data_IF_308545315621
#
_entry.id   IF_308545315621
#
_cell.length_a   1.000
_cell.length_b   1.000
_cell.length_c   1.000
_cell.angle_alpha   90.00
_cell.angle_beta   90.00
_cell.angle_gamma   90.00
#
_symmetry.space_group_name_H-M   'P 1'
#
loop_
_entity.id
_entity.type
_entity.pdbx_description
1 polymer ?
#
# COMPACT_ATOMS: atom_id res chain seq x y z
N UNK A 1 7.45 36.71 -1.60
CA UNK A 1 6.21 35.67 -0.46
C UNK A 1 6.40 34.79 0.25
N UNK A 2 7.42 34.11 -0.14
CA UNK A 2 7.94 32.74 0.95
C UNK A 2 8.19 33.14 2.17
N UNK A 3 9.24 34.26 2.32
CA UNK A 3 9.69 34.48 3.51
C UNK A 3 8.42 35.01 4.32
N UNK A 4 7.51 35.60 4.58
CA UNK A 4 6.94 35.77 5.24
C UNK A 4 5.77 34.97 5.83
N UNK A 5 5.41 34.37 4.86
CA UNK A 5 4.41 32.89 5.75
C UNK A 5 5.57 31.76 6.14
N UNK A 6 6.83 31.70 5.93
CA UNK A 6 7.55 31.37 7.25
C UNK A 6 8.05 31.40 8.61
N UNK A 7 7.53 32.80 8.79
CA UNK A 7 7.88 33.64 9.64
C UNK A 7 6.43 33.44 10.60
N UNK A 8 5.66 33.02 9.58
CA UNK A 8 3.89 33.11 10.50
C UNK A 8 3.73 31.65 10.78
N UNK A 9 4.59 30.58 10.55
CA UNK A 9 4.18 29.06 10.92
C UNK A 9 5.34 28.63 11.74
N UNK A 10 6.39 29.50 11.96
CA UNK A 10 7.28 29.52 13.21
C UNK A 10 6.24 30.34 14.39
N UNK A 11 5.75 30.80 14.25
CA UNK A 11 4.96 31.18 15.64
C UNK A 11 4.34 30.46 16.13
N UNK A 12 3.80 29.16 15.58
CA UNK A 12 3.00 27.77 15.96
C UNK A 12 4.35 26.94 16.65
N UNK A 13 3.88 26.48 18.28
CA UNK A 13 4.79 25.72 18.84
C UNK A 13 4.29 23.86 18.16
N UNK A 14 5.67 23.27 18.40
CA UNK A 14 5.76 21.95 17.56
C UNK A 14 4.26 21.24 17.96
N UNK A 15 3.65 21.27 19.34
CA UNK A 15 2.28 20.62 20.02
C UNK A 15 0.81 21.33 19.14
N UNK A 16 1.28 22.33 18.77
CA UNK A 16 -0.04 22.86 17.77
C UNK A 16 0.48 21.91 16.45
N UNK A 17 1.25 22.02 16.31
CA UNK A 17 1.66 22.06 14.45
C UNK A 17 1.33 19.89 14.91
N UNK A 18 1.18 19.44 15.59
CA UNK A 18 1.19 18.13 15.82
C UNK A 18 -0.70 17.90 15.95
N UNK A 19 -1.33 18.81 16.75
CA UNK A 19 -2.81 18.93 16.78
C UNK A 19 -3.27 19.51 15.34
N UNK A 20 -3.19 20.46 14.45
CA UNK A 20 -3.16 20.25 13.17
C UNK A 20 -2.81 19.36 12.63
N UNK A 21 -2.30 18.43 12.72
CA UNK A 21 -1.84 17.41 11.87
C UNK A 21 -2.72 16.50 11.84
N UNK A 22 -3.31 15.94 13.43
CA UNK A 22 -4.42 15.01 14.07
C UNK A 22 -5.42 15.56 13.63
N UNK A 23 -5.65 16.80 13.60
CA UNK A 23 -7.14 17.28 13.10
C UNK A 23 -7.19 16.99 12.01
N UNK A 24 -6.10 17.18 10.93
CA UNK A 24 -6.76 17.09 9.66
C UNK A 24 -6.69 15.63 9.00
N UNK A 25 -6.24 14.73 9.69
CA UNK A 25 -6.25 13.44 9.45
C UNK A 25 -7.38 12.80 9.94
N UNK A 26 -8.32 13.24 10.70
CA UNK A 26 -9.23 12.71 11.55
C UNK A 26 -10.10 13.60 10.80
N UNK A 27 -10.12 14.38 9.52
CA UNK A 27 -10.91 14.81 8.57
C UNK A 27 -11.86 16.14 9.21
N UNK A 28 -11.53 16.86 10.31
CA UNK A 28 -12.16 17.93 10.95
C UNK A 28 -11.78 19.16 10.16
N UNK A 29 -13.18 19.64 10.09
CA UNK A 29 -13.47 20.66 8.80
C UNK A 29 -12.13 21.93 9.47
N UNK A 30 -11.66 22.29 8.27
CA UNK A 30 -10.51 23.96 8.31
C UNK A 30 -11.45 24.47 9.20
N UNK A 31 -12.53 25.08 8.68
CA UNK A 31 -13.22 26.29 9.54
C UNK A 31 -13.18 25.64 11.40
N UNK A 32 -13.32 24.63 11.32
CA UNK A 32 -13.68 24.63 12.83
C UNK A 32 -12.17 24.51 13.65
N UNK A 33 -11.10 24.29 12.91
CA UNK A 33 -9.96 23.75 13.40
C UNK A 33 -8.98 25.22 13.36
N UNK A 34 -9.91 26.35 12.63
CA UNK A 34 -9.18 27.95 12.71
C UNK A 34 -10.14 28.19 13.97
N UNK A 35 -11.46 27.68 14.09
CA UNK A 35 -12.10 28.53 15.32
C UNK A 35 -11.21 28.31 16.45
N UNK A 36 -10.80 27.18 16.58
CA UNK A 36 -9.91 26.17 18.06
C UNK A 36 -8.68 27.13 18.10
N UNK A 37 -7.74 27.22 17.12
CA UNK A 37 -6.55 27.83 16.85
C UNK A 37 -7.09 29.11 17.29
N UNK A 38 -7.46 30.18 16.89
CA UNK A 38 -7.85 31.55 16.79
C UNK A 38 -8.74 32.18 18.42
N UNK A 39 -9.12 30.98 18.90
CA UNK A 39 -9.76 31.17 20.51
C UNK A 39 -8.74 31.92 21.62
N UNK A 40 -9.53 32.82 22.43
CA UNK A 40 -8.98 33.20 23.51
C UNK A 40 -7.96 34.02 22.55
N UNK A 41 -7.84 34.75 21.58
CA UNK A 41 -6.49 35.04 20.93
C UNK A 41 -5.63 34.43 20.79
N UNK A 42 -4.89 33.18 21.33
CA UNK A 42 -3.63 32.59 21.15
C UNK A 42 -3.09 32.79 19.70
N UNK A 43 -3.77 32.45 18.58
CA UNK A 43 -3.03 32.81 17.50
C UNK A 43 -3.95 33.68 16.43
N UNK A 44 -3.43 34.61 15.09
CA UNK A 44 -4.29 35.19 14.63
C UNK A 44 -4.97 34.70 12.88
N UNK A 45 -5.48 34.92 12.74
CA UNK A 45 -6.41 34.03 12.03
C UNK A 45 -5.24 33.79 10.56
N UNK A 46 -4.56 34.93 10.35
CA UNK A 46 -3.89 34.50 9.27
C UNK A 46 -2.61 33.74 9.34
N UNK A 47 -2.20 33.40 10.89
CA UNK A 47 -1.13 32.32 11.12
C UNK A 47 -1.96 30.79 10.95
N UNK A 48 -2.93 30.76 11.86
CA UNK A 48 -3.87 29.35 11.81
C UNK A 48 -4.26 29.32 10.21
N UNK A 49 -4.17 30.21 9.37
CA UNK A 49 -4.49 29.15 8.02
C UNK A 49 -3.18 28.93 7.26
N UNK A 50 -2.38 29.69 7.75
CA UNK A 50 -1.03 29.64 6.43
C UNK A 50 -0.48 28.35 7.56
N UNK A 51 -0.62 27.69 9.00
CA UNK A 51 0.07 26.93 9.86
C UNK A 51 -0.65 25.31 9.11
N UNK A 52 -1.79 25.83 9.28
CA UNK A 52 -3.25 24.43 8.20
C UNK A 52 -2.85 24.45 6.76
N UNK A 53 -2.46 25.43 6.09
CA UNK A 53 -2.32 25.20 4.72
C UNK A 53 -0.74 24.30 4.54
N UNK A 54 0.17 24.80 5.37
CA UNK A 54 1.62 24.49 5.27
C UNK A 54 1.74 22.85 5.56
N UNK A 55 0.37 22.81 6.87
CA UNK A 55 0.68 21.03 7.13
C UNK A 55 0.04 20.05 5.85
N UNK A 56 -1.03 20.90 5.29
CA UNK A 56 -1.47 20.42 4.06
C UNK A 56 -0.57 20.56 2.73
N UNK A 57 -0.08 21.02 2.51
CA UNK A 57 0.93 21.36 1.23
C UNK A 57 1.85 20.14 1.68
N UNK A 58 2.69 19.93 3.25
CA UNK A 58 3.45 18.93 3.47
C UNK A 58 2.91 17.26 3.36
N UNK A 59 1.58 17.54 4.45
CA UNK A 59 1.07 16.32 3.21
C UNK A 59 0.88 15.96 1.93
N UNK A 60 0.24 16.84 1.19
CA UNK A 60 0.25 16.42 -0.17
C UNK A 60 1.76 16.38 -0.68
N UNK A 61 2.99 17.07 -0.60
CA UNK A 61 4.09 16.67 -0.87
C UNK A 61 4.73 15.38 -0.59
N UNK A 62 4.48 15.08 0.74
CA UNK A 62 4.82 13.24 1.47
C UNK A 62 3.72 12.52 0.45
N UNK A 63 2.69 12.88 0.54
CA UNK A 63 1.72 11.95 -0.29
C UNK A 63 1.98 11.57 -1.80
N UNK A 64 2.60 12.72 -2.40
CA UNK A 64 3.59 12.85 -3.65
C UNK A 64 4.62 11.95 -3.92
N UNK A 65 5.40 11.63 -2.67
CA UNK A 65 6.15 10.46 -2.85
C UNK A 65 6.11 9.45 -2.55
N UNK A 66 5.06 8.66 -2.42
CA UNK A 66 4.47 7.37 -1.85
C UNK A 66 3.40 7.28 -2.28
N UNK A 67 2.53 5.82 -3.35
CA UNK A 67 1.27 5.71 -3.28
C UNK A 67 0.79 5.43 -1.63
N UNK A 68 -0.94 6.47 -1.63
CA UNK A 68 -1.80 6.52 -0.69
C UNK A 68 -3.36 5.93 -0.84
N UNK A 69 -3.71 5.41 -0.02
CA UNK A 69 -5.14 5.33 -0.28
C UNK A 69 -5.92 5.82 0.67
N UNK A 70 -7.12 6.64 0.15
CA UNK A 70 -7.89 7.57 0.43
C UNK A 70 -9.06 7.31 1.38
N UNK A 71 -8.66 6.97 3.37
CA UNK A 71 -9.28 6.29 3.79
C UNK A 71 -9.84 7.87 4.56
N UNK A 72 -10.49 8.52 4.12
CA UNK A 72 -11.00 10.24 4.31
C UNK A 72 -13.21 9.57 4.74
N UNK A 73 -12.87 8.77 3.60
CA UNK A 73 -14.18 7.83 3.48
C UNK A 73 -14.05 6.12 3.35
N UNK A 74 -15.47 5.79 3.85
CA UNK A 74 -15.54 4.27 3.80
C UNK A 74 -15.67 3.61 2.72
N UNK A 75 -16.14 4.76 1.39
CA UNK A 75 -15.86 4.20 0.24
C UNK A 75 -15.15 4.87 -0.68
N UNK A 76 -14.33 4.31 -2.12
CA UNK A 76 -13.50 4.62 -3.03
C UNK A 76 -14.25 4.64 -4.35
N UNK A 77 -14.37 5.68 -5.45
CA UNK A 77 -15.04 5.18 -6.09
C UNK A 77 -13.86 6.08 -7.58
N UNK A 78 -13.67 4.23 -7.88
CA UNK A 78 -13.36 4.24 -9.48
C UNK A 78 -14.03 4.68 -10.24
N UNK A 79 -13.70 4.98 -11.58
CA UNK A 79 -14.24 5.24 -12.94
C UNK A 79 -14.88 3.65 -13.04
N UNK A 80 -14.74 2.22 -12.47
CA UNK A 80 -15.75 0.94 -13.01
C UNK A 80 -16.37 0.56 -11.68
N UNK A 81 -15.91 1.14 -10.63
CA UNK A 81 -16.24 0.21 -9.20
C UNK A 81 -16.12 0.92 -8.20
N UNK A 82 -17.20 0.89 -7.00
CA UNK A 82 -17.22 1.75 -5.79
C UNK A 82 -16.68 0.26 -4.88
N UNK A 83 -15.46 0.38 -4.47
CA UNK A 83 -14.56 0.05 -3.54
C UNK A 83 -14.67 0.24 -1.89
N UNK A 84 -14.97 -0.89 -1.19
CA UNK A 84 -15.27 -0.81 0.28
C UNK A 84 -13.40 -0.55 0.86
N UNK A 85 -14.29 0.56 2.26
CA UNK A 85 -12.30 0.85 3.06
C UNK A 85 -13.12 0.26 4.15
N UNK A 86 -12.54 -0.70 4.58
CA UNK A 86 -12.88 -1.91 5.81
C UNK A 86 -12.17 -1.23 6.79
N UNK A 87 -10.95 -1.70 7.01
CA UNK A 87 -9.91 -1.16 7.88
C UNK A 87 -8.52 -0.36 7.08
N UNK A 88 -8.56 0.79 7.96
CA UNK A 88 -7.27 1.93 8.20
C UNK A 88 -6.58 1.54 9.34
N UNK A 89 -4.76 1.72 8.81
CA UNK A 89 -3.91 2.00 10.12
C UNK A 89 -3.05 2.87 9.40
N UNK A 90 -3.32 4.09 10.39
CA UNK A 90 -2.16 5.08 9.50
C UNK A 90 -0.75 5.01 9.56
N UNK A 91 -0.28 4.26 10.56
CA UNK A 91 1.36 4.01 10.65
C UNK A 91 1.30 2.92 10.98
N UNK A 92 2.02 1.97 10.19
CA UNK A 92 2.30 1.92 8.73
C UNK A 92 1.03 2.16 7.91
N UNK A 93 1.16 3.31 6.58
CA UNK A 93 -0.18 3.08 6.10
C UNK A 93 -0.73 1.52 5.51
N UNK A 94 -1.65 1.16 6.27
CA UNK A 94 -2.50 -0.32 5.60
C UNK A 94 -3.98 0.29 5.55
N UNK A 95 -4.29 -0.45 4.48
CA UNK A 95 -5.70 -0.35 4.13
C UNK A 95 -6.03 -1.98 4.02
N UNK A 96 -7.56 -2.17 4.14
CA UNK A 96 -8.10 -3.64 3.67
C UNK A 96 -9.05 -2.68 3.27
N UNK A 97 -9.47 -3.67 1.98
CA UNK A 97 -10.43 -3.08 1.02
C UNK A 97 -11.19 -4.00 0.69
N UNK A 98 -12.68 -3.59 0.07
CA UNK A 98 -13.72 -4.84 -0.01
C UNK A 98 -13.74 -4.54 -1.59
N UNK A 99 -14.45 -5.45 -2.41
CA UNK A 99 -15.07 -5.33 -3.49
C UNK A 99 -13.88 -4.26 -4.29
N UNK A 100 -12.55 -4.74 -4.42
CA UNK A 100 -11.62 -4.36 -5.69
C UNK A 100 -11.48 -5.23 -6.62
N UNK A 101 -12.18 -6.67 -6.65
CA UNK A 101 -12.07 -7.55 -7.61
C UNK A 101 -13.63 -7.97 -7.72
N UNK A 102 -14.03 -8.27 -9.15
CA UNK A 102 -15.28 -9.23 -8.82
C UNK A 102 -15.13 -10.82 -8.68
N UNK A 103 -16.16 -11.56 -8.88
CA UNK A 103 -15.98 -13.06 -8.50
C UNK A 103 -15.47 -13.26 -10.57
N UNK A 104 -16.00 -12.91 -11.11
CA UNK A 104 -15.56 -13.24 -12.59
C UNK A 104 -14.36 -12.50 -13.15
N UNK A 105 -13.91 -11.08 -12.47
CA UNK A 105 -11.92 -11.35 -12.75
C UNK A 105 -11.32 -11.78 -11.92
N UNK A 106 -12.12 -12.40 -10.60
CA UNK A 106 -10.48 -13.40 -9.70
C UNK A 106 -10.46 -15.03 -10.37
N UNK A 107 -12.07 -15.24 -10.96
CA UNK A 107 -11.68 -16.41 -11.65
C UNK A 107 -11.03 -16.63 -12.59
N UNK A 108 -11.15 -15.51 -13.80
CA UNK A 108 -10.49 -15.09 -14.75
C UNK A 108 -8.84 -14.94 -14.89
N UNK A 109 -8.45 -14.28 -13.33
CA UNK A 109 -6.99 -14.94 -12.92
C UNK A 109 -5.96 -15.67 -12.77
N UNK A 110 -7.30 -16.25 -12.20
CA UNK A 110 -6.96 -17.73 -11.43
C UNK A 110 -6.42 -18.98 -13.24
N UNK A 111 -7.44 -18.89 -13.66
CA UNK A 111 -7.92 -19.84 -14.76
C UNK A 111 -6.54 -19.37 -15.91
N UNK A 112 -6.34 -18.19 -16.28
CA UNK A 112 -5.27 -17.82 -17.04
C UNK A 112 -3.75 -17.94 -16.91
N UNK A 113 -3.30 -18.28 -15.08
CA UNK A 113 -2.07 -17.84 -14.48
C UNK A 113 -1.54 -19.03 -14.38
N UNK A 114 -3.02 -20.34 -14.19
CA UNK A 114 -2.53 -21.87 -13.58
C UNK A 114 -1.65 -22.28 -14.51
N UNK A 115 -1.70 -22.21 -15.72
CA UNK A 115 -1.13 -23.42 -16.66
C UNK A 115 0.43 -22.88 -16.57
N UNK A 116 0.53 -21.52 -16.18
CA UNK A 116 2.21 -21.15 -16.03
C UNK A 116 2.42 -21.15 -14.95
N UNK A 117 2.05 -21.41 -13.45
CA UNK A 117 2.45 -22.25 -12.76
C UNK A 117 3.90 -22.81 -12.39
N UNK A 118 4.95 -21.92 -11.48
CA UNK A 118 6.05 -22.74 -11.09
C UNK A 118 6.44 -22.58 -9.74
N UNK A 119 7.45 -23.42 -8.96
CA UNK A 119 7.99 -23.20 -7.74
C UNK A 119 8.11 -21.50 -7.43
N UNK A 120 7.82 -20.67 -6.30
CA UNK A 120 8.27 -19.00 -6.66
C UNK A 120 9.69 -19.36 -5.80
N UNK A 121 10.24 -18.43 -6.57
CA UNK A 121 11.74 -18.03 -5.72
C UNK A 121 11.70 -16.64 -5.45
N UNK A 122 13.10 -16.66 -4.58
CA UNK A 122 13.80 -15.08 -3.91
C UNK A 122 14.66 -14.97 -4.17
N UNK A 123 14.98 -13.64 -4.02
CA UNK A 123 16.00 -13.23 -4.59
C UNK A 123 16.94 -13.60 -3.64
N UNK A 124 18.84 -14.46 -4.56
CA UNK A 124 20.03 -14.83 -3.90
C UNK A 124 20.33 -13.10 -3.49
N UNK A 125 21.09 -13.77 -2.27
CA UNK A 125 22.40 -12.34 -1.57
C UNK A 125 22.76 -11.97 -2.67
N UNK A 126 23.20 -12.95 -4.15
CA UNK A 126 24.29 -12.71 -4.98
C UNK A 126 23.69 -12.18 -6.51
N UNK A 127 22.38 -12.20 -6.60
CA UNK A 127 21.16 -12.31 -7.27
C UNK A 127 21.07 -13.06 -7.72
N UNK A 128 20.02 -12.90 -8.90
CA UNK A 128 19.47 -14.30 -9.27
C UNK A 128 18.31 -14.76 -8.27
N UNK A 129 17.24 -15.64 -9.06
CA UNK A 129 16.57 -16.44 -8.41
C UNK A 129 16.72 -17.68 -7.42
N UNK A 130 16.34 -17.63 -6.29
CA UNK A 130 16.68 -19.42 -5.82
C UNK A 130 15.15 -19.41 -5.08
N UNK A 131 15.67 -21.04 -4.82
CA UNK A 131 14.28 -21.45 -3.91
C UNK A 131 14.80 -21.36 -2.44
N UNK A 132 13.70 -20.69 -1.98
CA UNK A 132 13.49 -20.65 0.03
C UNK A 132 13.14 -21.65 0.72
N UNK A 133 13.22 -21.98 1.55
CA UNK A 133 12.41 -22.96 2.58
C UNK A 133 11.23 -22.43 3.30
N UNK A 134 11.46 -20.59 3.14
CA UNK A 134 10.40 -19.71 3.60
C UNK A 134 9.44 -19.40 2.62
N UNK A 135 9.62 -19.82 1.60
CA UNK A 135 8.24 -19.42 0.30
C UNK A 135 7.96 -20.64 -0.67
N UNK A 136 6.88 -21.03 0.11
CA UNK A 136 6.54 -22.21 -0.35
C UNK A 136 5.48 -22.23 -1.55
N UNK A 137 5.11 -21.06 -1.97
CA UNK A 137 4.45 -21.08 -3.00
C UNK A 137 4.43 -21.96 -4.48
N UNK A 138 3.51 -21.75 -5.30
CA UNK A 138 3.94 -20.97 -7.30
C UNK A 138 3.65 -20.34 -7.29
N UNK A 139 4.09 -19.87 -8.28
CA UNK A 139 3.30 -18.61 -9.12
C UNK A 139 3.94 -18.07 -10.57
N UNK A 140 3.15 -17.46 -11.44
CA UNK A 140 3.79 -16.73 -12.74
C UNK A 140 3.27 -15.29 -12.33
N UNK A 141 4.07 -14.99 -13.54
CA UNK A 141 4.18 -13.08 -13.42
C UNK A 141 3.06 -12.92 -14.28
N UNK A 142 2.84 -12.08 -14.47
CA UNK A 142 1.72 -11.70 -15.66
C UNK A 142 1.74 -10.07 -16.11
N UNK A 143 2.45 -9.91 -17.27
CA UNK A 143 2.86 -8.63 -17.44
C UNK A 143 1.96 -7.64 -17.70
N UNK A 144 2.61 -6.19 -17.59
CA UNK A 144 1.70 -5.05 -17.64
C UNK A 144 0.79 -5.05 -18.68
N UNK A 145 -0.77 -4.93 -18.59
CA UNK A 145 -1.42 -4.58 -20.13
C UNK A 145 -1.50 -6.09 -20.50
N UNK A 146 -1.01 -7.15 -20.23
CA UNK A 146 -0.90 -8.41 -21.12
C UNK A 146 -2.00 -8.75 -21.19
N UNK A 147 -3.06 -8.62 -20.62
CA UNK A 147 -4.55 -8.87 -21.07
C UNK A 147 -5.50 -7.38 -20.90
N UNK A 148 -6.63 -7.13 -21.55
CA UNK A 148 -7.10 -6.23 -21.23
C UNK A 148 -8.26 -6.15 -19.66
N UNK A 149 -8.44 -7.38 -19.77
CA UNK A 149 -8.49 -7.73 -18.04
C UNK A 149 -8.02 -7.13 -16.80
N UNK A 150 -6.08 -7.41 -16.99
CA UNK A 150 -5.42 -7.08 -16.68
C UNK A 150 -5.08 -5.15 -16.66
N UNK A 151 -4.91 -4.66 -17.66
CA UNK A 151 -4.97 -3.24 -18.04
C UNK A 151 -6.46 -2.40 -16.94
N UNK A 152 -7.49 -3.14 -16.80
CA UNK A 152 -8.54 -2.42 -16.38
C UNK A 152 -8.47 -2.48 -14.74
N UNK A 153 -7.88 -3.69 -14.29
CA UNK A 153 -7.18 -4.42 -13.12
C UNK A 153 -6.73 -3.19 -12.57
N UNK A 154 -5.53 -2.97 -13.39
CA UNK A 154 -4.36 -1.92 -12.90
C UNK A 154 -4.42 -0.57 -13.70
N UNK A 155 -5.18 0.20 -14.05
CA UNK A 155 -6.15 1.53 -13.82
C UNK A 155 -7.01 1.60 -12.45
N UNK A 156 -7.43 0.72 -11.86
CA UNK A 156 -8.15 0.65 -10.75
C UNK A 156 -7.49 0.34 -9.70
N UNK A 157 -6.40 -0.21 -10.05
CA UNK A 157 -5.46 -0.48 -8.38
C UNK A 157 -4.38 1.07 -8.22
N UNK A 158 -4.21 1.42 -9.68
CA UNK A 158 -3.91 3.18 -9.83
C UNK A 158 -4.61 3.90 -9.66
N UNK A 159 -5.93 3.96 -9.62
CA UNK A 159 -6.87 5.51 -9.17
C UNK A 159 -7.13 4.83 -6.95
N UNK A 160 -7.04 3.43 -7.10
CA UNK A 160 -7.03 3.05 -5.28
C UNK A 160 -6.13 3.81 -4.91
N UNK A 161 -4.58 3.57 -5.09
CA UNK A 161 -3.32 3.64 -4.74
C UNK A 161 -2.59 5.60 -4.68
N UNK A 162 -3.63 6.18 -5.90
CA UNK A 162 -3.14 6.97 -6.12
C UNK A 162 -1.91 7.34 -6.99
N UNK A 163 -1.66 6.34 -7.61
CA UNK A 163 -0.18 5.86 -8.38
C UNK A 163 -0.68 5.50 -9.39
N UNK A 164 0.73 6.13 -10.35
CA UNK A 164 0.91 5.98 -11.94
C UNK A 164 0.76 4.20 -12.27
N UNK A 165 0.05 4.31 -13.42
CA UNK A 165 -0.15 2.83 -14.02
C UNK A 165 1.09 2.22 -14.07
N UNK A 166 1.93 3.33 -14.52
CA UNK A 166 3.18 2.72 -15.81
C UNK A 166 4.40 2.69 -13.97
N UNK A 167 4.29 3.02 -12.76
CA UNK A 167 4.52 3.09 -11.95
C UNK A 167 4.40 1.61 -10.89
N UNK A 168 3.74 0.70 -11.73
CA UNK A 168 3.68 -0.55 -11.59
C UNK A 168 4.13 -1.99 -12.00
N UNK A 169 4.75 -2.85 -11.42
CA UNK A 169 5.21 -3.73 -11.76
C UNK A 169 4.10 -4.78 -12.34
N UNK A 170 4.33 -5.89 -13.27
CA UNK A 170 3.21 -6.82 -13.75
C UNK A 170 2.58 -7.24 -12.55
N UNK A 171 1.84 -8.06 -12.32
CA UNK A 171 0.51 -8.53 -11.38
C UNK A 171 1.86 -10.28 -11.54
N UNK A 172 1.72 -10.80 -9.76
CA UNK A 172 2.43 -11.76 -9.59
C UNK A 172 1.13 -12.38 -8.82
N UNK A 173 0.28 -13.81 -9.63
CA UNK A 173 -0.23 -14.75 -9.45
C UNK A 173 0.33 -15.73 -8.47
N UNK A 174 -0.05 -16.21 -7.11
CA UNK A 174 0.71 -17.12 -6.56
C UNK A 174 -0.40 -17.90 -6.04
N UNK A 175 0.12 -19.27 -5.44
CA UNK A 175 -1.28 -20.03 -4.87
C UNK A 175 -0.10 -20.93 -3.92
N UNK A 176 -0.71 -21.00 -2.86
CA UNK A 176 -0.70 -21.91 -1.88
C UNK A 176 -1.74 -23.16 -1.20
N UNK A 177 -1.47 -24.24 -0.91
CA UNK A 177 -1.72 -25.21 -0.78
C UNK A 177 -1.97 -25.28 0.57
N UNK A 178 -2.29 -26.57 1.07
CA UNK A 178 -2.75 -27.10 2.54
C UNK A 178 -1.07 -27.10 3.13
N UNK A 179 -0.83 -26.05 4.47
CA UNK A 179 0.67 -26.01 4.89
C UNK A 179 1.52 -24.74 4.42
N UNK A 180 1.50 -24.39 2.92
CA UNK A 180 2.51 -23.69 2.29
C UNK A 180 2.30 -22.69 3.04
N UNK A 181 2.96 -21.80 2.94
CA UNK A 181 3.51 -20.32 3.92
C UNK A 181 4.48 -19.47 3.51
N UNK A 182 4.01 -17.83 3.49
CA UNK A 182 5.58 -17.10 3.32
C UNK A 182 5.65 -16.60 4.82
N UNK A 183 7.38 -16.95 5.14
CA UNK A 183 7.25 -16.04 6.18
C UNK A 183 7.87 -14.96 6.26
N UNK A 184 7.75 -13.89 7.56
CA UNK A 184 7.81 -12.87 7.44
C UNK A 184 8.83 -12.03 6.31
N UNK A 185 8.45 -10.82 5.60
CA UNK A 185 9.68 -10.20 4.89
C UNK A 185 8.92 -9.08 4.49
N UNK A 186 9.78 -8.26 4.12
CA UNK A 186 9.91 -6.85 3.15
C UNK A 186 9.85 -7.13 1.57
N UNK A 187 8.97 -6.29 1.50
CA UNK A 187 8.24 -6.17 0.06
C UNK A 187 9.46 -4.97 -0.99
N UNK A 188 10.19 -4.07 0.60
CA UNK A 188 11.27 -2.91 -0.38
C UNK A 188 12.72 -3.80 -0.51
N UNK A 189 13.29 -3.41 -0.81
CA UNK A 189 14.42 -3.88 -1.39
C UNK A 189 15.81 -3.21 -0.53
N UNK A 190 16.90 -3.96 0.15
CA UNK A 190 17.77 -3.28 0.97
C UNK A 190 18.91 -3.32 -0.04
N UNK A 191 19.54 -2.18 -0.21
CA UNK A 191 20.62 -1.62 -0.92
C UNK A 191 22.02 -2.65 -0.56
N UNK A 192 22.01 -2.76 0.81
CA UNK A 192 23.28 -3.55 1.82
C UNK A 192 23.24 -5.28 0.62
N UNK A 193 22.11 -5.44 0.52
CA UNK A 193 22.35 -7.17 0.14
C UNK A 193 22.65 -6.71 -1.63
N UNK A 194 24.04 -7.15 -2.15
CA UNK A 194 24.05 -6.99 -3.49
C UNK A 194 23.32 -8.05 -4.98
N UNK A 195 22.24 -8.65 -4.61
CA UNK A 195 21.25 -9.54 -5.14
C UNK A 195 20.20 -8.10 -4.81
N UNK A 196 19.94 -7.79 -4.25
CA UNK A 196 18.82 -6.74 -3.62
C UNK A 196 18.77 -5.65 -4.32
N UNK A 197 20.37 -5.39 -4.38
CA UNK A 197 20.75 -3.51 -5.46
C UNK A 197 20.49 -3.94 -6.73
N UNK A 198 20.48 -4.94 -7.43
CA UNK A 198 20.31 -4.80 -8.41
C UNK A 198 18.88 -4.68 -8.86
N UNK A 199 18.01 -5.01 -8.21
CA UNK A 199 16.83 -4.43 -8.69
C UNK A 199 16.01 -3.43 -7.98
N UNK A 200 16.62 -2.75 -7.92
CA UNK A 200 16.56 -1.13 -8.48
C UNK A 200 16.40 -0.77 -9.20
N UNK A 201 17.29 -1.21 -10.31
CA UNK A 201 17.36 -1.21 -11.60
C UNK A 201 17.13 0.57 -12.24
N UNK A 202 16.31 0.93 -13.19
CA UNK A 202 16.02 2.23 -13.34
C UNK A 202 14.63 2.40 -12.68
N UNK A 203 13.67 2.25 -12.24
CA UNK A 203 12.35 2.03 -11.43
C UNK A 203 12.43 2.10 -10.24
N UNK A 204 13.92 2.26 -9.39
CA UNK A 204 13.79 2.56 -8.01
C UNK A 204 13.24 1.88 -6.80
N UNK A 205 13.36 1.99 -5.77
CA UNK A 205 12.14 1.44 -4.75
C UNK A 205 11.24 0.87 -4.83
N UNK A 206 10.57 -0.23 -4.20
CA UNK A 206 9.19 -0.39 -3.87
C UNK A 206 8.39 0.13 -3.28
N UNK A 207 8.02 1.07 -3.31
CA UNK A 207 7.52 1.87 -2.18
C UNK A 207 5.64 1.76 -1.97
N UNK A 208 4.63 0.71 -2.53
CA UNK A 208 3.64 -0.04 -1.85
C UNK A 208 3.34 -1.37 -2.87
N UNK A 209 2.65 -2.29 -2.08
CA UNK A 209 1.77 -3.23 -2.33
C UNK A 209 0.56 -3.51 -1.83
N UNK A 210 0.24 -4.09 -3.11
CA UNK A 210 -1.49 -4.51 -3.08
C UNK A 210 -1.60 -5.99 -2.98
N UNK A 211 -2.09 -6.76 -1.93
CA UNK A 211 -2.14 -8.24 -2.25
C UNK A 211 -3.80 -8.07 -2.94
N UNK A 212 -4.40 -8.96 -3.63
CA UNK A 212 -5.93 -9.10 -4.15
C UNK A 212 -5.94 -10.62 -3.71
N UNK A 213 -7.13 -10.79 -2.96
CA UNK A 213 -7.55 -12.13 -2.82
C UNK A 213 -8.24 -12.83 -3.35
N UNK A 214 -8.04 -13.42 -4.46
CA UNK A 214 -8.94 -14.06 -5.20
C UNK A 214 -9.84 -15.57 -5.03
N UNK A 215 -9.77 -15.72 -4.05
CA UNK A 215 -10.40 -16.93 -2.95
C UNK A 215 -10.73 -16.96 -2.12
N UNK A 216 -12.23 -17.28 -1.37
CA UNK A 216 -12.00 -17.33 -0.09
C UNK A 216 -11.33 -18.90 0.27
N UNK A 217 -10.63 -18.28 1.86
CA UNK A 217 -9.98 -19.75 2.36
C UNK A 217 -10.01 -20.34 3.64
N UNK A 218 -10.94 -21.10 3.54
CA UNK A 218 -11.83 -21.88 4.32
C UNK A 218 -11.00 -21.57 6.09
N UNK A 219 -9.61 -21.73 6.46
CA UNK A 219 -8.90 -21.64 7.55
C UNK A 219 -7.44 -20.93 7.57
N UNK A 220 -6.74 -20.51 8.05
CA UNK A 220 -5.82 -19.94 7.71
C UNK A 220 -5.52 -18.72 6.32
N UNK A 221 -3.83 -18.86 6.53
CA UNK A 221 -3.88 -17.83 4.66
C UNK A 221 -3.71 -16.68 4.70
N UNK A 222 -3.90 -15.64 6.12
CA UNK A 222 -3.99 -14.71 6.43
C UNK A 222 -2.67 -14.22 5.59
N UNK A 223 -2.42 -12.89 5.43
CA UNK A 223 -1.66 -11.59 5.79
C UNK A 223 -1.11 -11.15 6.81
N UNK A 224 -0.20 -11.95 7.43
CA UNK A 224 0.09 -11.62 8.59
C UNK A 224 0.96 -10.12 8.74
N UNK A 225 0.73 -9.39 9.69
CA UNK A 225 1.90 -7.70 9.91
C UNK A 225 2.13 -8.32 11.31
N UNK A 226 3.13 -8.79 11.42
CA UNK A 226 3.49 -9.01 13.01
C UNK A 226 3.73 -8.07 14.16
N UNK A 227 4.68 -7.33 13.52
CA UNK A 227 4.73 -6.17 14.05
C UNK A 227 3.61 -5.04 14.68
N UNK A 228 2.37 -5.38 13.86
CA UNK A 228 0.98 -4.28 14.04
C UNK A 228 0.19 -5.25 14.86
N UNK A 229 0.39 -6.44 14.94
CA UNK A 229 -0.56 -7.51 15.58
C UNK A 229 -1.79 -8.35 14.83
N UNK A 230 -1.80 -7.15 13.51
CA UNK A 230 -2.48 -7.22 12.24
C UNK A 230 -2.66 -8.49 11.77
N UNK A 231 -3.98 -9.67 11.22
CA UNK A 231 -3.82 -10.10 10.51
C UNK A 231 -4.82 -10.34 9.41
N UNK A 232 -5.09 -10.20 8.43
CA UNK A 232 -5.54 -10.01 7.06
C UNK A 232 -6.66 -11.45 6.83
N UNK A 233 -7.49 -11.93 6.65
CA UNK A 233 -8.08 -13.22 6.44
C UNK A 233 -8.41 -12.61 4.70
N UNK A 234 -7.74 -14.02 4.09
CA UNK A 234 -8.22 -14.00 2.73
C UNK A 234 -9.91 -13.83 2.20
N UNK A 235 -10.53 -13.05 1.74
CA UNK A 235 -11.75 -13.08 0.93
C UNK A 235 -11.81 -12.60 -0.31
N UNK A 236 -12.50 -13.49 -1.56
CA UNK A 236 -12.68 -13.14 -2.53
C UNK A 236 -13.09 -11.62 -2.99
N UNK A 237 -12.08 -11.32 -3.99
CA UNK A 237 -12.52 -9.97 -4.52
C UNK A 237 -11.60 -8.78 -3.51
N UNK A 238 -11.53 -9.13 -2.10
CA UNK A 238 -10.72 -7.86 -1.28
C UNK A 238 -9.26 -8.14 -1.66
N UNK A 239 -8.81 -7.23 -0.63
CA UNK A 239 -7.43 -6.70 -0.97
C UNK A 239 -6.98 -6.46 0.47
N UNK A 240 -5.41 -5.82 0.36
CA UNK A 240 -4.71 -5.53 1.59
C UNK A 240 -3.65 -4.39 0.65
N UNK A 241 -3.50 -3.35 0.72
CA UNK A 241 -2.86 -2.41 0.90
C UNK A 241 -1.92 -2.03 2.04
N UNK A 242 -0.53 -1.35 1.51
CA UNK A 242 0.58 -1.04 2.48
C UNK A 242 1.80 -0.64 1.57
N UNK A 243 2.14 0.50 2.82
CA UNK A 243 3.14 1.65 2.15
C UNK A 243 4.58 0.41 2.32
N UNK A 244 5.46 0.40 1.70
CA UNK A 244 6.66 -0.55 1.84
C UNK A 244 8.01 0.94 2.05
N UNK A 245 7.28 2.31 2.21
CA UNK A 245 8.23 3.40 2.59
C UNK A 245 7.68 4.33 4.04
N UNK A 246 8.30 4.58 4.41
CA UNK A 246 7.83 5.80 5.37
C UNK A 246 7.57 6.77 4.86
N UNK A 247 6.58 7.70 5.53
CA UNK A 247 6.56 9.38 4.79
C UNK A 247 7.57 9.71 4.24
N UNK A 248 8.91 10.08 4.72
CA UNK A 248 10.08 10.50 4.42
C UNK A 248 11.05 9.66 3.80
N UNK A 249 10.23 8.59 2.86
CA UNK A 249 10.78 7.63 1.75
C UNK A 249 11.60 6.98 2.42
N UNK A 250 11.53 6.23 3.39
CA UNK A 250 12.66 5.63 3.77
C UNK A 250 12.48 3.80 3.90
N UNK A 251 12.78 2.88 3.78
CA UNK A 251 12.23 1.30 4.23
C UNK A 251 11.63 1.32 5.18
N UNK A 252 10.45 1.28 5.30
CA UNK A 252 9.11 0.93 6.49
C UNK A 252 9.32 -0.47 7.00
N UNK A 253 9.92 -0.20 8.60
CA UNK A 253 10.20 -1.90 9.07
C UNK A 253 9.27 -2.31 9.74
N UNK A 254 7.68 -1.25 10.22
CA UNK A 254 6.17 -1.83 9.84
C UNK A 254 5.74 -2.64 8.59
N UNK A 255 6.21 -2.08 7.81
CA UNK A 255 5.63 -3.16 6.46
C UNK A 255 5.77 -4.89 6.55
N UNK A 256 6.70 -5.47 7.49
CA UNK A 256 7.07 -6.74 8.04
C UNK A 256 5.87 -7.67 7.52
N UNK A 257 5.96 -8.39 6.73
CA UNK A 257 4.50 -9.01 6.79
C UNK A 257 4.66 -10.51 6.21
N UNK A 258 3.56 -11.49 6.17
CA UNK A 258 3.79 -12.96 5.75
C UNK A 258 2.51 -13.26 5.17
N UNK A 259 2.65 -14.34 4.73
CA UNK A 259 1.41 -15.21 4.45
C UNK A 259 1.35 -16.70 5.20
N UNK A 260 0.28 -16.56 6.34
CA UNK A 260 -0.08 -17.40 7.39
C UNK A 260 0.23 -18.74 6.43
N UNK A 261 -0.14 -19.81 7.28
CA UNK A 261 0.16 -21.22 6.56
C UNK A 261 -1.16 -21.54 6.65
N UNK A 262 -1.61 -21.79 4.80
CA UNK A 262 -2.94 -22.40 4.72
C UNK A 262 -3.30 -23.54 5.57
N UNK A 263 -4.40 -23.74 6.66
CA UNK A 263 -5.33 -24.75 6.99
C UNK A 263 -5.93 -25.82 6.28
N UNK A 264 -6.70 -25.07 5.89
CA UNK A 264 -7.79 -25.91 5.31
C UNK A 264 -8.30 -25.01 3.33
N UNK A 265 -8.24 -25.91 2.21
CA UNK A 265 -8.75 -25.28 1.02
C UNK A 265 -7.08 -25.01 0.38
N UNK A 266 -7.32 -23.98 -0.41
CA UNK A 266 -6.43 -23.28 -1.30
C UNK A 266 -5.91 -21.71 -1.06
N UNK A 267 -5.42 -21.29 -1.17
CA UNK A 267 -5.46 -19.69 -1.96
C UNK A 267 -4.80 -19.66 -2.50
N UNK A 268 -5.41 -18.46 -3.72
CA UNK A 268 -4.87 -18.03 -4.59
C UNK A 268 -5.11 -15.89 -4.02
N UNK A 269 -3.80 -15.22 -4.64
CA UNK A 269 -3.83 -14.40 -4.29
C UNK A 269 -2.66 -13.44 -5.61
N UNK A 270 -3.10 -12.35 -5.83
CA UNK A 270 -2.72 -11.69 -6.86
C UNK A 270 -2.17 -10.78 -6.82
N UNK A 271 -0.64 -10.24 -6.24
CA UNK A 271 0.07 -9.09 -5.94
C UNK A 271 0.54 -8.05 -6.98
N UNK A 272 0.46 -6.97 -6.77
CA UNK A 272 1.08 -5.66 -7.19
C UNK A 272 1.72 -4.91 -6.59
N UNK A 273 3.28 -4.87 -7.15
CA UNK A 273 4.01 -3.95 -6.64
C UNK A 273 4.17 -2.80 -7.48
N UNK A 274 4.18 -1.31 -6.50
CA UNK A 274 4.10 -0.19 -6.71
C UNK A 274 5.71 0.40 -6.61
N UNK A 275 6.38 0.92 -7.80
CA UNK A 275 8.00 1.10 -8.14
C UNK A 275 7.94 3.14 -7.69
N UNK A 276 8.73 3.32 -7.25
CA UNK A 276 9.14 4.77 -7.19
C UNK A 276 9.32 5.75 -8.39
N UNK A 277 9.47 5.13 -9.42
CA UNK A 277 9.48 5.66 -10.68
C UNK A 277 8.98 4.68 -11.60
N UNK A 278 8.92 4.43 -13.45
CA UNK A 278 8.20 4.21 -14.34
C UNK A 278 9.39 2.98 -14.51
N UNK A 279 8.22 1.74 -14.84
CA UNK A 279 8.59 0.37 -14.90
C UNK A 279 8.80 -0.17 -15.97
#
# INVERSE_FOLDING_TARGET
MGAMTDNLVQAISPQWHAWIKDGLSRGCSVDSMIQVLVRDGRFSRAVAIAAINATKSDQSESNALRPFVDTSKNYISTPDRKIQVILSVEAPNVAVLGNVLSDEECDALIAYGEAGMSRSHTVAATGGGQIDPGRTSYGVMMQRGELDLITKIEARLAHIANWPVERGEGLQLLRYGVGAEYKPHFDWFNADIPGQAQLFGTAGQRVGTIVMYLNDVEAGGGTLFPELGLEVAPRKGGAVFFTNITPEGTPCRLSLHGGSPVISGVKYVATKWLREKVF
#
